data_IF_635412309041
#
_entry.id   IF_635412309041
#
_cell.length_a   1.000
_cell.length_b   1.000
_cell.length_c   1.000
_cell.angle_alpha   90.00
_cell.angle_beta   90.00
_cell.angle_gamma   90.00
#
_symmetry.space_group_name_H-M   'P 1'
#
loop_
_entity.id
_entity.type
_entity.pdbx_description
1 polymer ?
#
# COMPACT_ATOMS: atom_id res chain seq x y z
N UNK A 1 21.64 5.06 -11.57
CA UNK A 1 20.48 6.22 -11.36
C UNK A 1 20.00 6.01 -10.36
N UNK A 2 20.07 6.26 -9.43
CA UNK A 2 19.39 6.58 -7.81
C UNK A 2 17.75 6.22 -7.82
N UNK A 3 17.18 5.78 -8.13
CA UNK A 3 15.35 5.76 -7.79
C UNK A 3 15.29 6.61 -7.02
N UNK A 4 14.51 7.34 -6.17
CA UNK A 4 14.20 8.11 -5.61
C UNK A 4 13.11 6.84 -4.47
N UNK A 5 14.03 6.05 -4.29
CA UNK A 5 13.07 5.45 -3.18
C UNK A 5 13.06 6.33 -1.33
N UNK A 6 12.66 7.25 -1.25
CA UNK A 6 12.70 7.74 -0.12
C UNK A 6 11.01 7.61 0.68
N UNK A 7 11.12 6.45 1.45
CA UNK A 7 10.10 6.21 2.17
C UNK A 7 10.26 6.79 3.42
N UNK A 8 9.76 8.10 3.68
CA UNK A 8 10.39 8.56 5.49
C UNK A 8 9.04 7.64 6.56
N UNK A 9 9.90 6.92 7.01
CA UNK A 9 9.37 5.99 7.74
C UNK A 9 9.54 6.72 9.49
N UNK A 10 8.42 6.74 9.86
CA UNK A 10 8.30 7.46 11.60
C UNK A 10 7.75 5.59 12.45
N UNK A 11 9.02 5.78 13.13
CA UNK A 11 8.62 4.87 14.59
C UNK A 11 7.76 5.50 15.70
N UNK A 12 6.32 5.81 15.59
CA UNK A 12 5.71 6.81 16.34
C UNK A 12 4.62 6.42 15.93
N UNK A 13 3.43 6.54 17.62
CA UNK A 13 1.85 7.13 16.89
C UNK A 13 1.52 7.78 15.51
N UNK A 14 0.80 7.83 15.07
CA UNK A 14 0.63 8.00 13.88
C UNK A 14 -0.45 9.77 13.89
N UNK A 15 -1.19 9.71 14.76
CA UNK A 15 -1.58 10.99 15.30
C UNK A 15 -0.30 11.98 15.79
N UNK A 16 0.30 11.30 16.83
CA UNK A 16 1.64 12.31 17.27
C UNK A 16 2.87 12.89 16.08
N UNK A 17 2.94 11.75 15.55
CA UNK A 17 3.64 12.13 14.35
C UNK A 17 2.64 13.45 13.36
N UNK A 18 1.62 13.53 12.85
CA UNK A 18 0.94 14.14 11.80
C UNK A 18 0.49 15.41 12.93
N UNK A 19 0.78 15.51 14.07
CA UNK A 19 0.56 17.15 14.73
C UNK A 19 2.25 17.54 15.11
N UNK A 20 3.34 16.62 15.23
CA UNK A 20 4.44 17.15 15.18
C UNK A 20 4.93 17.89 13.86
N UNK A 21 4.85 17.17 12.72
CA UNK A 21 4.75 17.51 11.32
C UNK A 21 3.95 19.07 10.99
N UNK A 22 2.62 18.73 11.54
CA UNK A 22 1.69 20.25 11.60
C UNK A 22 2.19 20.93 11.83
N UNK A 23 2.68 21.16 13.29
CA UNK A 23 3.43 21.76 13.96
C UNK A 23 4.41 22.75 13.47
N UNK A 24 5.21 21.95 12.62
CA UNK A 24 6.79 22.30 11.82
C UNK A 24 6.31 22.98 10.88
N UNK A 25 5.49 22.40 10.35
CA UNK A 25 5.04 22.41 8.48
C UNK A 25 3.00 22.61 8.85
N UNK A 26 2.37 23.49 8.79
CA UNK A 26 1.34 23.30 8.72
C UNK A 26 0.33 22.56 7.46
N UNK A 27 0.22 21.49 7.58
CA UNK A 27 -0.65 20.51 6.40
C UNK A 27 -2.11 21.14 6.43
N UNK A 28 -1.94 21.69 4.77
CA UNK A 28 -3.53 21.72 4.58
C UNK A 28 -4.25 20.64 4.45
N UNK A 29 -3.52 19.45 3.28
CA UNK A 29 -4.07 18.42 2.81
C UNK A 29 -3.51 16.99 3.34
N UNK A 30 -4.05 15.86 4.00
CA UNK A 30 -3.71 14.75 4.26
C UNK A 30 -4.43 13.59 2.77
N UNK A 31 -3.90 13.59 1.96
CA UNK A 31 -3.98 12.14 1.04
C UNK A 31 -3.65 10.71 1.43
N UNK A 32 -4.75 9.66 1.53
CA UNK A 32 -4.59 8.47 1.83
C UNK A 32 -5.87 7.51 0.79
N UNK A 33 -5.13 5.94 0.97
CA UNK A 33 -6.70 4.90 0.25
C UNK A 33 -6.75 5.06 1.29
N UNK A 34 -8.39 4.28 0.38
CA UNK A 34 -9.33 3.39 1.47
C UNK A 34 -8.48 2.84 1.88
N UNK A 35 -8.29 2.30 3.00
CA UNK A 35 -8.08 0.16 3.51
C UNK A 35 -8.98 -0.20 4.01
N UNK A 36 -8.51 -1.66 3.67
CA UNK A 36 -9.77 -2.51 4.45
C UNK A 36 -8.90 -3.34 5.90
N UNK A 37 -9.12 -2.82 6.73
CA UNK A 37 -8.04 -3.72 7.43
C UNK A 37 -8.45 -4.07 9.10
N UNK A 38 -7.84 -4.76 9.61
CA UNK A 38 -8.34 -5.18 10.89
C UNK A 38 -8.42 -4.10 12.07
N UNK A 39 -9.07 -4.59 13.11
CA UNK A 39 -9.46 -3.47 14.07
C UNK A 39 -8.73 -2.63 14.65
N UNK A 40 -7.10 -3.00 14.87
CA UNK A 40 -6.11 -1.86 14.98
C UNK A 40 -6.21 -0.99 13.84
N UNK A 41 -5.82 -0.95 12.60
CA UNK A 41 -5.86 -0.54 11.90
C UNK A 41 -7.25 0.87 12.14
N UNK A 42 -8.15 -0.09 11.26
CA UNK A 42 -9.35 1.23 11.53
C UNK A 42 -9.50 1.95 13.05
N UNK A 43 -9.15 1.71 13.81
CA UNK A 43 -8.87 2.28 14.96
C UNK A 43 -7.61 3.79 14.83
N UNK A 44 -6.72 3.17 14.37
CA UNK A 44 -5.94 4.11 13.96
C UNK A 44 -6.39 5.00 12.79
N UNK A 45 -7.03 4.68 11.61
CA UNK A 45 -7.83 5.57 10.59
C UNK A 45 -8.98 6.18 11.28
N UNK A 46 -9.41 6.03 12.29
CA UNK A 46 -10.39 6.39 13.15
C UNK A 46 -10.01 7.62 13.55
N UNK A 47 -8.52 7.64 14.37
CA UNK A 47 -7.45 8.42 15.12
C UNK A 47 -7.17 9.44 14.21
N UNK A 48 -6.95 9.40 13.07
CA UNK A 48 -6.45 10.14 11.97
C UNK A 48 -7.44 10.93 11.16
N UNK A 49 -8.63 10.69 10.93
CA UNK A 49 -10.00 11.17 10.88
C UNK A 49 -10.58 12.25 11.45
N UNK A 50 -10.38 12.10 13.09
CA UNK A 50 -10.29 13.41 14.18
C UNK A 50 -9.42 13.98 14.05
N UNK A 51 -8.38 13.97 14.16
CA UNK A 51 -7.00 14.59 14.06
C UNK A 51 -7.26 15.58 13.07
N UNK A 52 -7.78 15.21 12.08
CA UNK A 52 -7.40 15.82 10.72
C UNK A 52 -8.94 17.34 11.19
N UNK A 53 -10.09 16.40 11.50
CA UNK A 53 -11.02 17.03 11.87
C UNK A 53 -11.21 18.69 12.79
N UNK A 54 -9.86 18.18 13.90
CA UNK A 54 -9.97 19.22 15.04
C UNK A 54 -8.85 20.15 14.58
N UNK A 55 -7.96 19.51 13.57
CA UNK A 55 -6.92 20.62 13.07
C UNK A 55 -7.18 21.31 11.93
N UNK A 56 -8.06 21.29 11.35
CA UNK A 56 -8.67 21.86 10.28
C UNK A 56 -7.67 21.55 9.08
N UNK A 57 -7.29 20.06 8.93
CA UNK A 57 -6.66 19.64 7.71
C UNK A 57 -7.60 18.87 7.34
N UNK A 58 -7.87 19.13 5.35
CA UNK A 58 -8.63 18.52 4.44
C UNK A 58 -8.09 17.26 4.37
N UNK A 59 -8.88 16.49 4.99
CA UNK A 59 -8.54 14.78 4.26
C UNK A 59 -9.61 13.77 3.29
N UNK A 60 -8.79 13.61 2.27
CA UNK A 60 -8.86 12.86 1.05
C UNK A 60 -8.46 11.84 1.22
N UNK A 61 -9.37 10.53 1.05
CA UNK A 61 -9.32 9.21 0.69
C UNK A 61 -9.82 8.99 -0.50
N UNK A 62 -8.92 8.02 -1.28
CA UNK A 62 -9.48 7.33 -2.58
C UNK A 62 -9.50 5.97 -2.67
N UNK A 63 -10.46 5.60 -3.42
CA UNK A 63 -10.67 3.93 -3.53
C UNK A 63 -9.29 3.30 -4.56
N UNK A 64 -9.16 2.61 -3.88
CA UNK A 64 -7.86 1.78 -4.82
C UNK A 64 -7.49 0.68 -5.11
N UNK A 65 -9.13 -0.32 -4.42
CA UNK A 65 -9.28 -1.57 -4.75
C UNK A 65 -10.39 -1.44 -5.39
N UNK A 66 -11.22 -2.20 -5.55
CA UNK A 66 -12.78 -2.76 -6.08
C UNK A 66 -13.53 -3.07 -4.74
N UNK A 67 -12.75 -3.71 -3.70
CA UNK A 67 -13.23 -3.96 -2.42
C UNK A 67 -14.58 -3.03 -2.11
N UNK A 68 -15.45 -3.08 -1.67
CA UNK A 68 -16.95 -1.92 -1.76
C UNK A 68 -16.89 -1.91 0.06
N UNK A 69 -16.79 -1.37 0.84
CA UNK A 69 -16.90 -0.74 2.60
C UNK A 69 -18.71 -0.91 2.62
N UNK A 70 -18.93 -1.56 3.86
CA UNK A 70 -20.59 -1.71 3.90
C UNK A 70 -21.60 -1.67 3.00
N UNK A 71 -21.18 -2.90 2.20
CA UNK A 71 -22.37 -4.02 1.03
C UNK A 71 -23.69 -4.28 2.52
N UNK A 72 -24.26 -3.16 1.64
CA UNK A 72 -25.91 -3.32 2.18
C UNK A 72 -26.59 -4.54 1.98
N UNK A 73 -26.02 -5.07 0.74
CA UNK A 73 -26.33 -6.31 0.17
C UNK A 73 -25.08 -6.95 -1.05
N UNK A 74 -25.09 -8.13 -0.54
CA UNK A 74 -24.44 -9.50 -1.25
C UNK A 74 -24.21 -8.87 -3.00
N UNK A 75 -25.31 -8.94 -3.24
CA UNK A 75 -25.76 -8.62 -5.04
C UNK A 75 -25.28 -7.43 -5.74
N UNK A 76 -25.22 -6.58 -4.88
CA UNK A 76 -24.60 -5.08 -5.15
C UNK A 76 -23.01 -4.75 -5.25
N UNK A 77 -22.28 -6.14 -4.96
CA UNK A 77 -20.88 -6.55 -5.29
C UNK A 77 -20.58 -6.05 -6.63
N UNK A 78 -20.92 -7.11 -7.50
CA UNK A 78 -20.98 -6.46 -8.81
C UNK A 78 -21.16 -5.92 -9.40
N UNK A 79 -22.20 -5.33 -9.49
CA UNK A 79 -22.48 -4.01 -9.65
C UNK A 79 -21.81 -2.94 -9.50
N UNK A 80 -20.62 -2.82 -8.12
CA UNK A 80 -19.95 -1.94 -7.55
C UNK A 80 -18.13 -2.14 -8.44
N UNK A 81 -18.02 -3.60 -8.21
CA UNK A 81 -16.73 -3.93 -9.07
C UNK A 81 -16.51 -3.50 -10.07
N UNK A 82 -17.42 -3.55 -10.73
CA UNK A 82 -17.89 -3.29 -12.66
C UNK A 82 -17.49 -1.61 -12.89
N UNK A 83 -17.93 -1.00 -11.48
CA UNK A 83 -18.19 0.50 -12.20
C UNK A 83 -16.54 1.22 -11.78
N UNK A 84 -15.78 0.31 -10.84
CA UNK A 84 -14.98 0.46 -9.97
C UNK A 84 -13.80 -0.25 -11.46
N UNK A 85 -13.68 -1.26 -12.01
CA UNK A 85 -12.66 -1.94 -13.44
C UNK A 85 -13.27 -0.60 -14.64
N UNK A 86 -14.22 0.18 -14.30
CA UNK A 86 -14.81 0.59 -15.72
C UNK A 86 -14.02 2.28 -15.51
N UNK A 87 -13.48 2.45 -14.53
CA UNK A 87 -12.76 4.04 -14.01
C UNK A 87 -11.83 3.99 -14.92
N UNK A 88 -11.49 5.11 -15.38
CA UNK A 88 -10.26 5.60 -15.98
C UNK A 88 -8.97 5.47 -14.71
N UNK A 89 -7.76 4.76 -15.13
CA UNK A 89 -6.79 4.93 -14.71
C UNK A 89 -5.93 6.23 -13.75
N UNK A 90 -5.92 6.67 -13.23
CA UNK A 90 -5.22 7.84 -12.66
C UNK A 90 -3.58 7.86 -13.31
N UNK A 91 -2.95 8.51 -13.76
CA UNK A 91 -1.65 8.84 -14.17
C UNK A 91 -0.61 9.13 -13.62
N UNK A 92 0.52 7.90 -13.53
CA UNK A 92 1.46 7.94 -12.24
C UNK A 92 1.96 9.75 -12.01
N UNK A 93 2.05 9.90 -11.01
CA UNK A 93 2.79 11.36 -10.47
C UNK A 93 4.17 11.49 -11.12
N UNK A 94 4.47 12.97 -12.03
CA UNK A 94 5.88 12.87 -12.62
C UNK A 94 6.50 13.25 -11.36
N UNK A 95 7.44 12.22 -11.09
CA UNK A 95 8.51 11.95 -9.95
C UNK A 95 9.76 13.28 -10.35
N UNK A 96 9.55 14.12 -11.39
CA UNK A 96 11.39 14.81 -10.99
C UNK A 96 10.42 16.09 -10.69
N UNK A 97 8.90 16.24 -10.97
CA UNK A 97 8.16 17.66 -10.39
C UNK A 97 8.02 17.57 -8.88
N UNK A 98 8.14 15.85 -8.42
CA UNK A 98 8.41 15.93 -7.05
C UNK A 98 9.35 16.18 -6.04
N UNK A 99 10.59 15.08 -6.89
CA UNK A 99 11.66 15.41 -6.21
C UNK A 99 11.72 16.77 -5.31
N UNK A 100 11.57 17.75 -5.81
CA UNK A 100 12.15 19.34 -5.25
C UNK A 100 10.93 19.49 -4.65
N UNK A 101 10.02 18.89 -4.15
CA UNK A 101 8.61 18.83 -3.05
C UNK A 101 9.05 18.06 -1.98
N UNK A 102 9.61 16.91 -2.13
CA UNK A 102 9.88 16.30 -0.93
C UNK A 102 10.77 16.92 0.48
N UNK A 103 10.24 16.54 1.60
CA UNK A 103 10.48 17.16 2.63
C UNK A 103 11.63 15.90 2.78
N UNK A 104 12.91 17.18 3.01
CA UNK A 104 13.65 15.59 3.96
C UNK A 104 14.53 16.06 5.29
N UNK A 105 14.62 17.27 5.42
CA UNK A 105 14.68 17.77 6.96
C UNK A 105 13.73 18.09 8.12
N UNK A 106 13.55 17.34 8.34
CA UNK A 106 12.36 17.62 9.40
C UNK A 106 12.62 16.92 10.35
N UNK A 107 12.78 17.45 11.93
CA UNK A 107 13.02 17.14 13.52
C UNK A 107 11.96 16.50 13.90
N UNK A 108 11.20 15.50 13.66
CA UNK A 108 10.14 14.45 14.06
C UNK A 108 11.11 13.58 15.47
N UNK A 109 9.15 13.85 16.32
CA UNK A 109 9.82 13.33 17.93
C UNK A 109 9.37 11.80 17.51
N UNK A 110 9.57 10.73 17.86
CA UNK A 110 9.92 9.43 17.57
C UNK A 110 11.71 9.07 17.52
N UNK A 111 11.49 7.50 17.68
CA UNK A 111 12.90 6.71 17.46
C UNK A 111 13.38 6.82 15.95
N UNK A 112 12.99 7.81 15.33
CA UNK A 112 13.03 7.60 13.96
C UNK A 112 13.45 9.13 13.60
N UNK A 113 14.72 9.39 13.55
CA UNK A 113 15.65 10.83 13.08
C UNK A 113 16.33 11.02 12.12
N UNK A 114 16.40 9.66 10.65
CA UNK A 114 16.81 9.98 9.29
C UNK A 114 16.13 9.19 8.81
N UNK A 115 16.00 8.70 7.65
CA UNK A 115 15.78 7.88 6.47
C UNK A 115 16.24 6.84 7.20
N UNK A 116 15.11 5.42 7.11
CA UNK A 116 15.83 4.16 7.15
C UNK A 116 16.09 3.29 6.24
N UNK A 117 17.36 2.89 5.94
CA UNK A 117 17.26 1.57 5.43
C UNK A 117 16.38 0.46 5.10
N UNK A 118 16.30 0.34 4.08
CA UNK A 118 14.59 -0.61 3.84
C UNK A 118 14.85 -2.05 4.06
N UNK A 119 16.39 -2.60 4.32
CA UNK A 119 17.21 -3.77 4.37
C UNK A 119 17.58 -4.00 6.13
N UNK A 120 17.22 -2.79 6.63
CA UNK A 120 17.28 -3.14 8.62
C UNK A 120 16.32 -3.66 9.08
N UNK A 121 16.28 -4.98 9.21
CA UNK A 121 15.34 -5.68 9.76
C UNK A 121 15.57 -6.19 11.35
N UNK A 122 16.44 -5.35 12.28
CA UNK A 122 16.88 -5.77 13.45
C UNK A 122 15.43 -5.88 14.00
N UNK A 123 14.52 -5.17 13.88
CA UNK A 123 13.50 -5.20 14.56
C UNK A 123 12.66 -6.75 14.54
N UNK A 124 12.78 -7.83 13.54
CA UNK A 124 12.55 -8.60 13.11
C UNK A 124 13.33 -9.81 14.42
N UNK A 125 12.93 -10.90 14.93
CA UNK A 125 13.67 -11.49 15.81
C UNK A 125 14.17 -12.63 14.64
N UNK A 126 15.85 -12.72 15.04
CA UNK A 126 16.51 -13.44 14.58
C UNK A 126 15.65 -14.91 13.80
N UNK A 127 15.58 -15.70 14.16
CA UNK A 127 14.61 -16.83 14.30
C UNK A 127 13.62 -16.38 12.83
N UNK A 128 12.80 -15.31 12.65
CA UNK A 128 12.58 -14.65 11.34
C UNK A 128 13.05 -14.01 10.57
N UNK A 129 14.27 -13.46 10.52
CA UNK A 129 15.09 -13.02 9.58
C UNK A 129 15.67 -13.51 8.13
N UNK A 130 15.80 -14.91 8.23
CA UNK A 130 15.99 -15.41 7.20
C UNK A 130 14.61 -16.01 6.17
N UNK A 131 15.11 -15.70 4.64
CA UNK A 131 14.42 -15.69 3.98
C UNK A 131 14.20 -17.55 3.44
N UNK A 132 12.76 -17.55 2.47
CA UNK A 132 12.63 -18.77 2.46
C UNK A 132 13.26 -19.58 1.28
N UNK A 133 13.39 -20.40 0.45
CA UNK A 133 13.76 -20.70 -0.72
C UNK A 133 12.47 -20.36 -1.21
N UNK A 134 12.47 -20.01 -2.66
CA UNK A 134 11.72 -19.40 -3.57
C UNK A 134 10.50 -18.33 -3.40
N UNK A 135 10.57 -17.91 -2.05
CA UNK A 135 10.04 -16.67 -1.66
C UNK A 135 9.81 -15.97 -3.06
N UNK A 136 8.81 -15.34 -3.34
CA UNK A 136 8.45 -13.98 -4.10
C UNK A 136 9.02 -13.12 -3.55
N UNK A 137 9.35 -12.45 -4.61
CA UNK A 137 10.10 -10.91 -3.89
C UNK A 137 8.56 -10.02 -4.27
N UNK A 138 8.84 -9.50 -3.59
CA UNK A 138 7.91 -8.13 -3.73
C UNK A 138 8.21 -6.80 -4.49
N UNK A 139 7.18 -5.74 -4.69
CA UNK A 139 7.76 -4.49 -5.49
C UNK A 139 7.07 -4.59 -6.85
N UNK A 140 6.33 -3.67 -7.10
CA UNK A 140 5.97 -3.08 -8.60
C UNK A 140 6.44 -4.02 -9.90
N UNK A 141 7.94 -3.55 -10.06
CA UNK A 141 8.49 -4.41 -11.32
C UNK A 141 8.54 -5.98 -11.01
N UNK A 142 8.18 -6.66 -10.05
CA UNK A 142 8.11 -7.77 -10.07
C UNK A 142 6.53 -8.38 -10.23
N UNK A 143 5.74 -7.62 -9.88
CA UNK A 143 4.16 -7.55 -9.68
C UNK A 143 4.04 -7.73 -11.41
N UNK A 144 4.30 -6.52 -12.14
CA UNK A 144 4.20 -6.28 -13.47
C UNK A 144 4.44 -7.44 -14.20
N UNK A 145 6.13 -8.05 -13.68
CA UNK A 145 6.56 -9.04 -14.62
C UNK A 145 5.85 -10.09 -14.44
N UNK A 146 5.15 -10.73 -13.21
CA UNK A 146 4.12 -11.74 -12.53
C UNK A 146 2.76 -11.57 -12.99
N UNK A 147 2.19 -10.51 -13.48
CA UNK A 147 1.07 -10.52 -14.52
C UNK A 147 1.34 -10.79 -15.88
N UNK A 148 2.07 -10.09 -16.31
CA UNK A 148 2.53 -9.99 -17.63
C UNK A 148 2.82 -11.37 -18.12
N UNK A 149 3.39 -12.32 -17.88
CA UNK A 149 3.79 -13.86 -17.96
C UNK A 149 2.50 -14.70 -17.65
N UNK A 150 1.61 -14.23 -16.61
CA UNK A 150 0.08 -14.91 -15.83
C UNK A 150 -0.79 -14.10 -17.53
N UNK A 151 -0.68 -12.92 -18.14
CA UNK A 151 -1.42 -13.45 -19.03
C UNK A 151 -1.12 -13.33 -20.62
N UNK A 152 -0.25 -13.43 -21.07
CA UNK A 152 0.93 -13.53 -21.96
C UNK A 152 0.96 -15.08 -22.08
N UNK A 153 0.90 -16.20 -20.74
CA UNK A 153 1.46 -17.68 -21.02
C UNK A 153 1.02 -18.08 -20.17
N UNK A 154 1.06 -17.80 -18.94
CA UNK A 154 0.22 -18.94 -17.64
C UNK A 154 -1.61 -18.91 -17.82
N UNK A 155 -2.16 -18.29 -17.84
CA UNK A 155 -3.12 -18.22 -17.69
C UNK A 155 -4.09 -19.10 -18.25
N UNK A 156 -3.82 -19.83 -19.63
CA UNK A 156 -4.69 -20.28 -20.40
C UNK A 156 -4.99 -21.49 -19.65
N UNK A 157 -4.45 -21.87 -18.87
CA UNK A 157 -4.24 -22.86 -18.45
C UNK A 157 -4.68 -22.93 -16.62
N UNK A 158 -5.49 -21.92 -16.52
CA UNK A 158 -5.46 -20.95 -14.86
C UNK A 158 -6.72 -22.46 -14.56
N UNK A 159 -7.91 -22.12 -15.09
CA UNK A 159 -9.48 -22.72 -15.06
C UNK A 159 -8.84 -24.50 -14.56
N UNK A 160 -8.51 -25.00 -15.55
CA UNK A 160 -8.14 -26.60 -14.81
C UNK A 160 -7.32 -26.82 -14.20
N UNK A 161 -6.23 -25.56 -13.69
CA UNK A 161 -4.76 -26.01 -12.58
C UNK A 161 -5.21 -25.38 -11.64
N UNK A 162 -6.35 -24.43 -10.91
CA UNK A 162 -6.68 -23.84 -9.68
C UNK A 162 -6.98 -24.88 -9.00
N UNK A 163 -7.38 -25.95 -8.99
CA UNK A 163 -8.03 -27.11 -7.90
C UNK A 163 -7.13 -27.43 -7.59
N UNK A 164 -5.96 -28.09 -8.37
CA UNK A 164 -4.70 -28.89 -7.78
C UNK A 164 -3.38 -28.46 -7.21
N UNK A 165 -3.10 -28.28 -5.82
CA UNK A 165 -1.68 -27.71 -4.76
C UNK A 165 -0.64 -28.13 -6.16
N UNK A 166 -0.46 -29.12 -7.06
CA UNK A 166 0.93 -29.09 -7.94
C UNK A 166 0.89 -28.71 -8.78
N UNK A 167 -0.55 -28.18 -9.38
CA UNK A 167 -0.88 -27.29 -10.84
C UNK A 167 -1.01 -26.13 -10.36
N UNK A 168 -1.41 -25.69 -9.79
CA UNK A 168 -2.02 -24.25 -9.02
C UNK A 168 -0.39 -23.51 -8.86
N UNK A 169 0.39 -24.14 -8.68
CA UNK A 169 2.31 -23.43 -8.66
C UNK A 169 2.45 -22.57 -9.60
N UNK A 170 1.84 -23.36 -11.07
CA UNK A 170 2.09 -22.96 -12.26
C UNK A 170 1.34 -21.80 -12.85
N UNK A 171 -0.38 -22.47 -12.76
CA UNK A 171 -1.49 -22.19 -13.47
C UNK A 171 -2.09 -20.70 -12.50
N UNK A 172 -1.52 -20.47 -11.45
CA UNK A 172 -2.24 -19.63 -10.99
C UNK A 172 -1.34 -18.42 -10.88
N UNK A 173 -2.50 -16.85 -10.83
CA UNK A 173 -1.49 -16.05 -11.34
C UNK A 173 -0.69 -15.71 -10.59
N UNK A 174 -0.34 -16.15 -8.95
CA UNK A 174 0.69 -15.83 -8.31
C UNK A 174 0.86 -13.97 -8.03
N UNK A 175 -0.10 -13.15 -8.36
CA UNK A 175 -0.75 -12.23 -7.78
C UNK A 175 -1.08 -11.49 -6.30
N UNK A 176 -1.14 -12.30 -5.39
CA UNK A 176 -1.98 -12.27 -4.29
C UNK A 176 -1.23 -11.81 -3.31
N UNK A 177 0.22 -11.81 -3.04
CA UNK A 177 1.01 -10.85 -2.12
C UNK A 177 1.40 -10.23 -2.93
N UNK A 178 0.97 -9.39 -3.97
CA UNK A 178 1.66 -8.18 -4.57
C UNK A 178 -0.32 -7.47 -4.38
N UNK A 179 -1.54 -8.07 -5.01
CA UNK A 179 -2.91 -6.77 -4.45
C UNK A 179 -2.60 -6.78 -3.09
N UNK A 180 -2.29 -7.88 -2.19
CA UNK A 180 -2.18 -7.56 -0.73
C UNK A 180 -1.16 -6.55 -0.06
N UNK A 181 -0.32 -5.82 -0.76
CA UNK A 181 0.33 -5.08 -0.43
C UNK A 181 0.06 -3.45 -1.14
N UNK A 182 -1.01 -3.72 -2.49
CA UNK A 182 -1.21 -2.65 -3.23
C UNK A 182 0.10 -2.39 -4.61
N UNK A 183 0.55 -3.26 -4.70
CA UNK A 183 1.40 -3.28 -6.20
C UNK A 183 1.13 -4.23 -7.35
#
# INVERSE_FOLDING_TARGET
PDELRYVPLCRAGCVETLTSIHALRPIRRLLSHEETGHWASYQRDRAVRRWCKSSGVKFLEYKQSGATRRLDDRDDFQRRLDRFLSTPEHASPDLERLRGRIVTDMDLPGRTRTLLDPRDISDIEEEHRSDRPERQRGGEVAALRVLDTFLSERGGNFSGGISSPNSSWSSCSRLSPYLAWGR
#
